data_IF_127064434940
#
_entry.id   IF_127064434940
#
_cell.length_a   1.000
_cell.length_b   1.000
_cell.length_c   1.000
_cell.angle_alpha   90.00
_cell.angle_beta   90.00
_cell.angle_gamma   90.00
#
_symmetry.space_group_name_H-M   'P 1'
#
loop_
_entity.id
_entity.type
_entity.pdbx_description
1 polymer ?
#
# COMPACT_ATOMS: atom_id res chain seq x y z
N UNK A 1 -15.63 -13.05 2.50
CA UNK A 1 -15.50 -11.92 1.37
C UNK A 1 -13.99 -12.10 1.48
N UNK A 2 -13.55 -12.06 0.34
CA UNK A 2 -11.79 -11.81 -0.08
C UNK A 2 -11.49 -12.89 -1.03
N UNK A 3 -11.14 -12.62 -1.93
CA UNK A 3 -10.66 -13.91 -2.95
C UNK A 3 -9.39 -14.87 -2.52
N UNK A 4 -9.06 -14.72 -1.54
CA UNK A 4 -7.22 -15.47 -0.98
C UNK A 4 -7.94 -15.53 0.60
N UNK A 5 -6.85 -16.98 0.75
CA UNK A 5 -6.69 -17.03 1.88
C UNK A 5 -5.95 -16.42 2.70
N UNK A 6 -6.17 -15.27 3.60
CA UNK A 6 -5.38 -14.47 4.22
C UNK A 6 -5.64 -14.34 6.11
N UNK A 7 -4.39 -14.20 6.56
CA UNK A 7 -4.25 -13.54 7.85
C UNK A 7 -3.50 -12.34 7.97
N UNK A 8 -3.89 -11.64 8.95
CA UNK A 8 -3.48 -10.42 9.49
C UNK A 8 -2.64 -10.35 10.15
N UNK A 9 -1.37 -9.89 9.70
CA UNK A 9 -0.37 -9.52 11.22
C UNK A 9 -0.39 -8.69 11.69
N UNK A 10 -0.49 -7.95 12.72
CA UNK A 10 -0.15 -6.16 13.52
C UNK A 10 1.24 -6.60 14.36
N UNK A 11 1.86 -5.26 14.00
CA UNK A 11 3.17 -4.83 14.43
C UNK A 11 2.51 -3.59 15.69
N UNK A 12 3.25 -3.12 16.57
CA UNK A 12 3.30 -2.41 17.78
C UNK A 12 4.16 -2.20 18.46
N UNK A 13 4.39 -0.84 18.48
CA UNK A 13 5.65 -0.13 19.05
C UNK A 13 5.15 1.07 19.76
N UNK A 14 5.67 1.80 20.73
CA UNK A 14 5.47 2.55 21.45
C UNK A 14 5.98 3.97 20.75
N UNK A 15 4.67 4.57 20.55
CA UNK A 15 4.71 6.05 19.42
C UNK A 15 6.08 7.29 19.77
N UNK A 16 6.68 7.01 20.83
CA UNK A 16 7.21 7.43 21.43
C UNK A 16 9.09 7.03 21.06
N UNK A 17 8.95 5.93 20.28
CA UNK A 17 10.56 4.81 19.64
C UNK A 17 10.59 5.46 18.81
N UNK A 18 11.62 5.30 17.45
CA UNK A 18 11.78 5.20 16.56
C UNK A 18 11.34 4.35 15.99
N UNK A 19 10.65 4.50 14.94
CA UNK A 19 9.90 3.16 14.15
C UNK A 19 10.27 3.00 13.09
N UNK A 20 11.17 3.65 12.48
CA UNK A 20 11.63 3.91 10.83
C UNK A 20 12.16 2.78 10.61
N UNK A 21 13.57 2.38 11.58
CA UNK A 21 14.15 0.64 11.32
C UNK A 21 13.65 -0.17 11.38
N UNK A 22 12.43 -0.42 12.61
CA UNK A 22 12.07 -1.49 12.92
C UNK A 22 10.68 -1.45 11.61
N UNK A 23 10.11 -1.08 11.23
CA UNK A 23 9.23 -0.79 9.68
C UNK A 23 9.89 -1.32 8.42
N UNK A 24 11.56 -0.61 8.66
CA UNK A 24 12.60 -0.94 7.26
C UNK A 24 12.84 -2.68 7.68
N UNK A 25 12.96 -2.89 8.51
CA UNK A 25 13.18 -4.57 8.71
C UNK A 25 12.56 -5.75 8.27
N UNK A 26 11.43 -5.11 9.10
CA UNK A 26 10.25 -6.02 8.67
C UNK A 26 9.56 -5.95 7.31
N UNK A 27 8.77 -5.14 7.04
CA UNK A 27 8.49 -4.79 5.33
C UNK A 27 8.90 -5.94 4.12
N UNK A 28 10.12 -5.89 4.40
CA UNK A 28 10.44 -7.05 3.26
C UNK A 28 10.38 -8.57 3.17
N UNK A 29 9.87 -8.80 4.48
CA UNK A 29 9.53 -9.90 5.03
C UNK A 29 8.03 -10.46 4.20
N UNK A 30 7.08 -9.26 5.04
CA UNK A 30 6.05 -9.23 4.74
C UNK A 30 5.52 -9.22 2.98
N UNK A 31 6.63 -8.65 2.35
CA UNK A 31 6.37 -8.58 0.66
C UNK A 31 6.60 -9.60 -0.02
N UNK A 32 7.50 -10.25 0.50
CA UNK A 32 8.37 -11.60 0.01
C UNK A 32 7.15 -12.92 0.06
N UNK A 33 6.21 -12.52 0.89
CA UNK A 33 4.82 -13.38 1.24
C UNK A 33 3.68 -12.60 0.43
N UNK A 34 3.86 -11.84 -0.69
CA UNK A 34 3.08 -11.23 -1.03
C UNK A 34 1.81 -10.46 0.11
N UNK A 35 2.10 -9.63 1.27
CA UNK A 35 1.67 -9.00 1.88
C UNK A 35 1.25 -7.41 1.45
N UNK A 36 -0.02 -7.23 1.94
CA UNK A 36 -0.46 -5.83 1.60
C UNK A 36 -0.84 -5.18 2.88
N UNK A 37 0.21 -3.98 2.98
CA UNK A 37 0.10 -2.99 3.71
C UNK A 37 -1.28 -2.45 4.15
N UNK A 38 -1.99 -2.17 5.06
CA UNK A 38 -2.97 -1.55 5.44
C UNK A 38 -3.03 0.25 4.90
N UNK A 39 -4.24 0.22 4.14
CA UNK A 39 -4.14 1.86 3.74
C UNK A 39 -4.25 2.66 4.54
N UNK A 40 -4.50 2.48 5.74
CA UNK A 40 -4.82 3.61 7.18
C UNK A 40 -3.68 3.44 7.80
N UNK A 41 -2.54 2.56 7.63
CA UNK A 41 -1.57 2.40 8.90
C UNK A 41 -0.02 3.03 7.61
N UNK A 42 1.06 2.59 8.36
CA UNK A 42 2.40 3.34 7.75
C UNK A 42 2.22 2.24 6.76
N UNK A 43 2.87 2.75 5.10
CA UNK A 43 3.03 2.29 4.44
C UNK A 43 3.98 2.89 3.31
N UNK A 44 5.57 1.83 2.92
CA UNK A 44 6.19 2.69 1.87
C UNK A 44 6.01 1.56 0.63
N UNK A 45 5.33 0.75 0.65
CA UNK A 45 5.50 0.35 -0.70
C UNK A 45 5.09 1.51 -2.01
N UNK A 46 5.87 1.03 -2.71
CA UNK A 46 5.76 1.84 -4.37
C UNK A 46 5.03 1.19 -5.18
N UNK A 47 4.36 1.93 -6.16
CA UNK A 47 3.86 1.69 -7.42
C UNK A 47 4.38 0.21 -7.83
N UNK A 48 4.81 0.04 -8.14
CA UNK A 48 5.68 -1.77 -8.90
C UNK A 48 5.07 -2.34 -8.03
N UNK A 49 5.49 -2.47 -6.56
CA UNK A 49 5.15 -3.80 -5.57
C UNK A 49 3.61 -3.57 -5.35
N UNK A 50 3.00 -2.28 -5.19
CA UNK A 50 1.70 -2.55 -5.44
C UNK A 50 0.69 -3.54 -6.79
N UNK A 51 0.94 -2.66 -7.81
CA UNK A 51 0.87 -3.23 -8.74
C UNK A 51 1.10 -5.17 -9.35
N UNK A 52 2.18 -5.32 -8.47
CA UNK A 52 2.15 -6.91 -8.41
C UNK A 52 1.32 -7.46 -6.98
N UNK A 53 0.83 -7.04 -6.47
CA UNK A 53 -0.10 -7.56 -5.26
C UNK A 53 -1.57 -7.18 -5.62
N UNK A 54 -1.88 -6.50 -6.48
CA UNK A 54 -2.82 -6.03 -6.75
C UNK A 54 -3.40 -5.91 -8.49
N UNK A 55 -4.19 -7.02 -8.88
CA UNK A 55 -4.06 -7.73 -10.27
C UNK A 55 -4.88 -6.62 -10.99
N UNK A 56 -6.02 -6.25 -9.91
CA UNK A 56 -6.68 -4.84 -11.09
C UNK A 56 -5.99 -3.82 -10.92
N UNK A 57 -4.91 -3.57 -10.37
CA UNK A 57 -4.34 -2.14 -10.06
C UNK A 57 -4.42 -0.51 -11.23
N UNK A 58 -3.91 -1.47 -12.62
CA UNK A 58 -4.27 -0.35 -13.54
C UNK A 58 -5.78 -0.43 -14.36
N UNK A 59 -6.76 -1.34 -13.57
CA UNK A 59 -8.19 -0.96 -13.68
C UNK A 59 -8.92 -0.19 -13.04
N UNK A 60 -7.96 -0.23 -11.81
CA UNK A 60 -8.65 1.02 -11.26
C UNK A 60 -7.88 2.38 -11.76
N UNK A 61 -6.28 2.46 -11.16
CA UNK A 61 -6.03 3.45 -11.92
C UNK A 61 -6.59 3.89 -13.00
N UNK A 62 -7.06 3.38 -14.43
CA UNK A 62 -8.17 3.92 -15.02
C UNK A 62 -9.29 4.67 -14.98
N UNK A 63 -10.10 4.29 -13.63
CA UNK A 63 -11.07 4.40 -13.20
C UNK A 63 -10.89 5.55 -12.82
N UNK A 64 -9.92 5.54 -11.87
CA UNK A 64 -9.57 6.93 -10.71
C UNK A 64 -9.55 7.90 -11.93
N UNK A 65 -8.88 8.15 -13.00
CA UNK A 65 -8.57 8.98 -14.25
C UNK A 65 -10.20 8.86 -15.28
N UNK A 66 -10.97 8.45 -15.63
CA UNK A 66 -12.06 8.85 -15.96
C UNK A 66 -12.86 9.78 -14.82
N UNK A 67 -12.71 9.34 -13.76
CA UNK A 67 -13.64 9.74 -12.63
C UNK A 67 -12.91 10.74 -12.04
N UNK A 68 -11.95 11.30 -12.51
CA UNK A 68 -11.21 12.56 -11.37
C UNK A 68 -9.80 13.01 -12.69
N UNK A 69 -10.49 13.07 -13.64
CA UNK A 69 -9.12 13.78 -14.49
C UNK A 69 -8.62 14.74 -14.26
N UNK A 70 -8.99 16.00 -13.71
CA UNK A 70 -8.05 16.72 -12.62
C UNK A 70 -7.47 16.42 -11.83
N UNK A 71 -7.47 14.87 -10.90
CA UNK A 71 -6.16 14.77 -9.96
C UNK A 71 -6.78 15.25 -8.75
N UNK A 72 -8.48 16.09 -8.29
CA UNK A 72 -8.78 16.76 -7.00
C UNK A 72 -8.77 15.88 -5.71
N UNK A 73 -8.54 14.59 -6.19
CA UNK A 73 -8.45 13.86 -4.72
C UNK A 73 -7.41 13.05 -4.63
N UNK A 74 -6.66 13.09 -5.80
CA UNK A 74 -5.17 12.54 -5.32
C UNK A 74 -3.97 13.55 -4.68
N UNK A 75 -3.99 12.75 -3.44
CA UNK A 75 -3.10 13.52 -2.30
C UNK A 75 -1.24 13.43 -2.87
N UNK A 76 -0.41 13.76 -2.44
CA UNK A 76 0.99 13.77 -2.86
C UNK A 76 1.49 11.87 -2.50
N UNK A 77 1.01 11.40 -1.53
CA UNK A 77 1.06 10.31 -1.19
C UNK A 77 0.33 9.49 -2.62
N UNK A 78 -0.85 9.42 -2.87
CA UNK A 78 -1.42 9.11 -4.03
C UNK A 78 -0.97 9.16 -5.56
N UNK A 79 -1.00 10.40 -4.90
CA UNK A 79 -0.04 10.40 -6.88
C UNK A 79 1.62 9.61 -7.27
N UNK A 80 2.10 9.74 -5.97
CA UNK A 80 3.50 9.22 -6.37
C UNK A 80 2.93 7.72 -6.57
N UNK A 81 1.51 7.14 -6.28
CA UNK A 81 1.32 5.75 -6.35
C UNK A 81 1.12 5.07 -8.05
N UNK A 82 0.34 6.68 -8.53
CA UNK A 82 -0.29 6.34 -9.46
C UNK A 82 -0.08 7.00 -11.14
N UNK A 83 0.48 8.37 -10.66
CA UNK A 83 1.56 8.82 -11.37
C UNK A 83 2.59 8.93 -12.02
#
# INVERSE_FOLDING_TARGET
>A
HGGRASVTISLHQAAHLPYGEFFEDIQPIFWEYGGRSHWGKFNTMDRAQLSAVYPEWDAFGAIRERMDPGGRFLSPYLASLFV
#
